data_IF_343986405277
#
_entry.id   IF_343986405277
#
_cell.length_a   1.000
_cell.length_b   1.000
_cell.length_c   1.000
_cell.angle_alpha   90.00
_cell.angle_beta   90.00
_cell.angle_gamma   90.00
#
_symmetry.space_group_name_H-M   'P 1'
#
loop_
_entity.id
_entity.type
_entity.pdbx_description
1 polymer ?
#
# COMPACT_ATOMS: atom_id res chain seq x y z
N UNK A 1 10.74 93.65 -27.37
CA UNK A 1 11.88 93.03 -27.56
C UNK A 1 11.59 91.91 -25.97
N UNK A 2 11.25 90.50 -26.48
CA UNK A 2 10.07 89.85 -26.47
C UNK A 2 11.16 88.76 -26.49
N UNK A 3 11.57 87.46 -25.69
CA UNK A 3 11.87 86.67 -25.44
C UNK A 3 10.81 85.37 -25.49
N UNK A 4 10.88 84.07 -25.87
CA UNK A 4 9.69 83.49 -25.43
C UNK A 4 9.92 82.29 -24.74
N UNK A 5 9.63 82.11 -23.88
CA UNK A 5 10.12 80.57 -22.59
C UNK A 5 9.35 79.46 -23.34
N UNK A 6 10.86 78.91 -23.55
CA UNK A 6 10.65 76.95 -24.21
C UNK A 6 10.34 76.13 -22.46
N UNK A 7 8.92 76.00 -22.81
CA UNK A 7 8.53 74.63 -21.79
C UNK A 7 9.22 73.76 -22.19
N UNK A 8 10.48 72.76 -21.27
CA UNK A 8 10.54 71.54 -22.10
C UNK A 8 9.77 70.49 -20.92
N UNK A 9 9.13 69.69 -21.49
CA UNK A 9 7.84 68.45 -21.39
C UNK A 9 9.01 67.37 -21.13
N UNK A 10 9.23 67.07 -19.70
CA UNK A 10 9.95 65.48 -19.31
C UNK A 10 9.14 64.41 -19.16
N UNK A 11 8.97 63.71 -20.25
CA UNK A 11 8.28 61.97 -20.36
C UNK A 11 8.65 61.91 -19.04
N UNK A 12 8.32 61.30 -17.88
CA UNK A 12 8.94 60.34 -16.99
C UNK A 12 8.42 58.58 -17.72
N UNK A 13 9.40 58.03 -17.98
CA UNK A 13 9.10 56.47 -18.68
C UNK A 13 9.15 55.82 -17.59
N UNK A 14 7.82 55.12 -17.14
CA UNK A 14 7.72 54.22 -15.76
C UNK A 14 8.23 52.93 -16.39
N UNK A 15 9.84 52.20 -16.19
CA UNK A 15 10.19 50.48 -16.39
C UNK A 15 9.16 49.92 -15.60
N UNK A 16 8.06 48.81 -15.94
CA UNK A 16 7.36 48.09 -15.25
C UNK A 16 8.51 46.94 -15.33
N UNK A 17 9.16 46.17 -14.64
CA UNK A 17 9.92 45.12 -14.47
C UNK A 17 8.88 44.37 -13.94
N UNK A 18 8.30 43.30 -15.00
CA UNK A 18 7.73 42.38 -15.34
C UNK A 18 8.83 41.21 -14.80
N UNK A 19 8.70 40.77 -13.26
CA UNK A 19 9.54 39.53 -12.96
C UNK A 19 8.43 38.41 -13.26
N UNK A 20 9.33 37.91 -14.48
CA UNK A 20 9.18 36.31 -14.51
C UNK A 20 9.24 35.50 -13.25
N UNK A 21 8.35 35.04 -12.77
CA UNK A 21 8.78 33.90 -12.08
C UNK A 21 8.96 32.57 -12.58
N UNK A 22 9.62 31.92 -12.91
CA UNK A 22 10.04 31.03 -13.46
C UNK A 22 9.43 30.01 -12.73
N UNK A 23 8.25 29.35 -12.93
CA UNK A 23 7.93 28.04 -12.05
C UNK A 23 8.94 27.06 -12.56
N UNK A 24 9.90 26.94 -11.42
CA UNK A 24 11.21 25.20 -12.35
C UNK A 24 9.74 24.28 -11.83
N UNK A 25 9.41 23.65 -12.98
CA UNK A 25 8.46 22.10 -12.88
C UNK A 25 9.81 21.58 -12.03
N UNK A 26 9.56 20.96 -10.54
CA UNK A 26 10.27 20.22 -10.30
C UNK A 26 10.71 19.09 -10.77
N UNK A 27 11.42 18.40 -11.40
CA UNK A 27 11.28 16.68 -11.88
C UNK A 27 10.50 15.84 -10.83
N UNK A 28 9.38 14.74 -11.65
CA UNK A 28 9.10 13.90 -10.64
C UNK A 28 9.68 13.37 -9.61
N UNK A 29 9.56 12.79 -8.60
CA UNK A 29 10.60 11.94 -7.59
C UNK A 29 10.54 11.05 -8.22
N UNK A 30 12.02 10.53 -8.25
CA UNK A 30 12.34 9.34 -8.71
C UNK A 30 12.64 8.17 -7.42
N UNK A 31 11.54 7.31 -7.82
CA UNK A 31 11.47 6.04 -6.31
C UNK A 31 12.44 5.16 -7.09
N UNK A 32 13.62 5.13 -6.24
CA UNK A 32 14.67 4.07 -7.03
C UNK A 32 14.52 2.60 -5.47
N UNK A 33 14.46 1.30 -6.44
CA UNK A 33 14.19 0.36 -5.47
C UNK A 33 15.68 -0.24 -5.53
N UNK A 34 15.62 0.12 -3.96
CA UNK A 34 16.85 -0.50 -2.95
C UNK A 34 17.08 -1.89 -2.22
N UNK A 35 17.46 -2.65 -2.33
CA UNK A 35 17.89 -3.60 -1.72
C UNK A 35 19.08 -3.21 -0.46
N UNK A 36 19.52 -2.28 -0.67
CA UNK A 36 21.12 -1.63 0.36
C UNK A 36 20.17 -0.98 1.27
N UNK A 37 20.75 -1.92 2.42
CA UNK A 37 19.82 -0.96 3.80
C UNK A 37 21.03 -0.24 4.60
N UNK A 38 22.20 -0.12 4.30
CA UNK A 38 23.19 0.99 4.55
C UNK A 38 22.37 2.18 3.73
N UNK A 39 22.40 1.64 2.60
CA UNK A 39 21.80 3.52 1.55
C UNK A 39 20.21 3.53 2.29
N UNK A 40 19.29 2.71 2.43
CA UNK A 40 18.17 3.29 2.93
C UNK A 40 18.14 3.69 4.24
N UNK A 41 18.94 3.41 5.09
CA UNK A 41 19.22 3.81 6.26
C UNK A 41 20.30 5.09 6.33
N UNK A 42 20.99 5.70 5.31
CA UNK A 42 21.21 6.80 5.01
C UNK A 42 20.29 7.87 4.51
N UNK A 43 19.21 7.16 3.84
CA UNK A 43 18.12 8.32 2.97
C UNK A 43 17.01 8.33 4.14
N UNK A 44 17.27 7.74 5.53
CA UNK A 44 16.44 8.33 6.40
C UNK A 44 16.73 8.79 7.76
N UNK A 45 17.87 8.71 8.02
CA UNK A 45 18.48 9.58 8.95
C UNK A 45 19.00 11.16 9.03
N UNK A 46 18.67 12.04 9.70
CA UNK A 46 19.32 13.26 9.58
C UNK A 46 20.56 13.85 9.35
N UNK A 47 21.36 12.90 10.54
CA UNK A 47 23.19 12.74 10.43
C UNK A 47 23.73 11.59 10.26
N UNK A 48 24.01 11.03 8.65
CA UNK A 48 24.87 10.28 9.05
C UNK A 48 26.00 9.85 9.23
N UNK A 49 26.93 10.62 10.48
CA UNK A 49 27.52 10.43 11.69
C UNK A 49 27.09 9.95 12.35
N UNK A 50 26.17 9.65 12.75
CA UNK A 50 25.46 8.50 13.98
C UNK A 50 25.24 6.99 13.30
N UNK A 51 25.25 6.94 12.23
CA UNK A 51 25.31 5.42 11.82
C UNK A 51 26.32 4.20 12.14
N UNK A 52 25.99 3.57 12.40
CA UNK A 52 27.02 2.23 12.74
C UNK A 52 26.37 1.23 11.78
N UNK A 53 26.62 1.33 10.21
CA UNK A 53 26.34 0.83 9.01
C UNK A 53 26.92 -1.12 9.28
N UNK A 54 28.46 -1.51 10.15
CA UNK A 54 28.22 -2.58 10.53
C UNK A 54 27.23 -3.47 10.99
N UNK A 55 26.73 -2.76 11.79
CA UNK A 55 25.47 -2.96 12.62
C UNK A 55 23.87 -2.67 11.91
N UNK A 56 23.85 -2.70 10.14
CA UNK A 56 22.58 -2.40 9.38
C UNK A 56 22.58 -3.35 9.35
N UNK A 57 21.02 -3.87 9.24
CA UNK A 57 20.76 -4.90 7.63
C UNK A 57 19.48 -5.06 8.28
N UNK A 58 19.07 -5.92 7.13
CA UNK A 58 17.56 -6.45 7.20
C UNK A 58 17.08 -7.54 8.38
N UNK A 59 16.57 -7.54 8.93
CA UNK A 59 16.37 -8.88 9.51
C UNK A 59 15.33 -9.61 9.00
N UNK A 60 13.99 -9.22 8.25
CA UNK A 60 13.47 -9.66 7.78
C UNK A 60 13.19 -9.21 6.34
N UNK A 61 12.67 -10.08 4.90
CA UNK A 61 12.53 -9.97 3.89
C UNK A 61 11.69 -10.87 3.14
N UNK A 62 10.45 -10.70 2.73
CA UNK A 62 10.28 -11.51 1.93
C UNK A 62 10.87 -12.22 0.68
N UNK A 63 10.59 -13.20 0.43
CA UNK A 63 11.43 -14.28 -0.78
C UNK A 63 11.17 -14.16 -1.67
N UNK A 64 10.85 -13.58 -2.87
CA UNK A 64 10.16 -14.29 -4.12
C UNK A 64 10.72 -15.45 -5.18
N UNK A 65 10.48 -15.32 -5.51
CA UNK A 65 11.04 -16.37 -6.86
C UNK A 65 11.94 -16.00 -7.40
N UNK A 66 13.56 -16.70 -7.79
CA UNK A 66 14.51 -16.08 -8.35
C UNK A 66 14.22 -16.26 -10.00
N UNK A 67 14.15 -15.16 -10.92
CA UNK A 67 13.76 -15.11 -12.31
C UNK A 67 15.05 -15.47 -12.92
N UNK A 68 16.77 -15.60 -12.20
CA UNK A 68 17.59 -16.21 -12.96
C UNK A 68 18.00 -17.41 -12.42
N UNK A 69 17.47 -18.08 -11.19
CA UNK A 69 17.78 -19.42 -10.61
C UNK A 69 16.47 -20.04 -10.82
N UNK A 70 15.84 -21.00 -11.86
CA UNK A 70 14.17 -21.33 -10.93
C UNK A 70 14.59 -22.67 -10.55
N UNK A 71 13.23 -22.09 -9.34
CA UNK A 71 13.43 -22.93 -8.37
C UNK A 71 14.07 -23.12 -7.25
N UNK A 72 14.72 -21.34 -6.89
CA UNK A 72 15.57 -21.38 -6.15
C UNK A 72 14.58 -19.74 -5.76
N UNK A 73 14.61 -19.44 -4.29
CA UNK A 73 14.47 -18.09 -4.05
C UNK A 73 15.51 -17.28 -4.14
N UNK A 74 15.01 -15.88 -3.80
CA UNK A 74 16.10 -14.55 -3.24
C UNK A 74 15.36 -13.83 -2.57
N UNK A 75 15.81 -13.01 -1.27
CA UNK A 75 15.06 -11.82 -0.66
C UNK A 75 14.31 -10.81 -1.87
N UNK A 76 13.18 -10.04 -1.82
CA UNK A 76 12.41 -9.68 -2.68
C UNK A 76 13.50 -8.17 -2.71
N UNK A 77 13.16 -7.36 -3.27
CA UNK A 77 13.05 -5.65 -3.13
C UNK A 77 12.00 -5.46 -2.99
N UNK A 78 11.53 -4.85 -1.00
CA UNK A 78 10.59 -4.34 -0.55
C UNK A 78 11.33 -2.94 0.08
N UNK A 79 11.86 -1.95 -0.70
CA UNK A 79 12.49 -0.89 -0.27
C UNK A 79 13.04 -0.18 -1.30
N UNK A 80 12.73 1.42 -1.38
CA UNK A 80 13.19 2.39 -2.00
C UNK A 80 14.01 3.77 -1.52
N UNK A 81 14.60 4.24 -2.33
CA UNK A 81 14.96 5.95 -1.55
C UNK A 81 14.30 7.07 -3.17
N UNK A 82 13.37 7.79 -2.79
CA UNK A 82 12.99 8.89 -3.18
C UNK A 82 14.33 9.94 -3.02
N UNK A 83 14.14 10.98 -4.14
CA UNK A 83 15.29 11.75 -4.41
C UNK A 83 14.75 13.22 -4.42
N UNK A 84 13.65 13.17 -4.87
CA UNK A 84 12.70 14.24 -5.10
C UNK A 84 11.37 14.76 -4.03
N UNK A 85 10.68 15.85 -3.87
CA UNK A 85 9.71 15.65 -3.40
C UNK A 85 8.50 15.19 -3.45
N UNK A 86 8.00 13.86 -2.30
CA UNK A 86 6.99 13.09 -2.96
C UNK A 86 6.45 13.04 -1.45
N UNK A 87 4.80 13.64 -1.72
CA UNK A 87 3.36 13.44 -0.72
C UNK A 87 4.27 13.46 0.90
N UNK A 88 4.78 15.29 0.69
CA UNK A 88 4.91 15.63 2.15
C UNK A 88 6.65 15.71 2.45
N UNK A 89 7.13 14.35 2.14
CA UNK A 89 8.94 14.28 2.08
C UNK A 89 9.89 14.84 1.15
N UNK A 90 10.84 14.83 1.25
CA UNK A 90 11.45 14.43 2.80
C UNK A 90 11.20 15.78 3.45
N UNK A 91 10.74 15.08 4.97
CA UNK A 91 11.24 16.05 5.70
C UNK A 91 12.18 17.35 6.37
N UNK A 92 13.28 16.18 5.73
CA UNK A 92 14.65 16.90 6.26
C UNK A 92 15.92 16.55 4.60
N UNK A 93 16.87 17.29 4.83
CA UNK A 93 17.68 16.59 3.75
C UNK A 93 17.21 17.11 2.10
N UNK A 94 17.18 15.91 1.03
CA UNK A 94 17.08 15.73 -0.03
C UNK A 94 16.38 13.97 -0.62
N UNK A 95 16.55 13.57 0.28
CA UNK A 95 16.15 12.04 0.51
C UNK A 95 15.47 11.40 1.29
N UNK A 96 14.52 10.45 0.89
CA UNK A 96 13.67 9.62 2.23
C UNK A 96 13.72 7.93 1.82
N UNK A 97 13.66 7.74 2.89
CA UNK A 97 13.44 5.86 2.62
C UNK A 97 11.75 5.60 2.94
N UNK A 98 11.55 4.33 2.05
CA UNK A 98 10.04 4.26 1.37
C UNK A 98 10.23 2.59 2.03
N UNK A 99 9.58 1.71 2.62
CA UNK A 99 9.43 0.48 3.01
C UNK A 99 8.17 0.02 2.58
N UNK A 100 8.06 -1.23 2.03
CA UNK A 100 6.71 -1.61 1.02
C UNK A 100 6.62 -3.21 1.67
N UNK A 101 4.96 -3.69 1.86
CA UNK A 101 4.87 -5.09 1.59
C UNK A 101 4.80 -5.26 0.07
N UNK A 102 4.76 -4.53 -0.97
CA UNK A 102 4.78 -4.92 -2.08
C UNK A 102 6.17 -4.50 -3.26
N UNK A 103 5.82 -3.97 -4.62
CA UNK A 103 6.74 -3.56 -5.48
C UNK A 103 7.07 -1.90 -5.43
N UNK A 104 8.19 -1.51 -5.12
CA UNK A 104 8.20 -0.27 -4.54
C UNK A 104 8.55 0.36 -6.09
N UNK A 105 8.64 0.20 -6.95
CA UNK A 105 8.30 0.95 -8.27
C UNK A 105 7.48 1.20 -8.80
N UNK A 106 6.28 0.77 -7.98
CA UNK A 106 5.08 1.53 -8.09
C UNK A 106 4.32 2.61 -7.26
N UNK A 107 5.05 2.99 -6.20
CA UNK A 107 4.86 4.22 -4.68
C UNK A 107 4.21 5.48 -5.85
N UNK A 108 5.13 5.78 -6.28
CA UNK A 108 4.78 7.09 -7.20
C UNK A 108 4.12 7.68 -8.40
N UNK A 109 3.68 5.71 -8.59
CA UNK A 109 2.21 5.93 -9.66
C UNK A 109 1.09 6.36 -9.37
N UNK A 110 0.75 6.97 -10.41
CA UNK A 110 -0.76 7.80 -9.99
C UNK A 110 -2.24 6.00 -9.53
N UNK A 111 -2.57 7.00 -8.50
CA UNK A 111 -3.49 5.83 -8.68
C UNK A 111 -4.95 5.69 -9.40
N UNK A 112 -5.33 4.48 -10.09
CA UNK A 112 -6.24 4.47 -10.29
C UNK A 112 -7.37 4.06 -9.96
N UNK A 113 -7.50 3.93 -8.61
CA UNK A 113 -8.80 3.49 -7.64
C UNK A 113 -8.81 1.54 -8.57
N UNK A 114 -7.93 1.00 -8.54
CA UNK A 114 -7.95 -0.44 -8.47
C UNK A 114 -7.68 -1.30 -7.49
N UNK A 115 -6.77 -0.49 -6.51
CA UNK A 115 -5.92 -1.36 -5.35
C UNK A 115 -4.91 -2.08 -5.94
N UNK A 116 -3.62 -2.05 -5.51
CA UNK A 116 -2.44 -2.21 -6.27
C UNK A 116 -2.05 -3.16 -5.19
N UNK A 117 -1.64 -4.37 -5.72
CA UNK A 117 -1.25 -5.87 -5.01
C UNK A 117 -0.22 -6.54 -5.69
N UNK A 118 0.78 -6.82 -4.79
CA UNK A 118 1.86 -7.75 -5.47
C UNK A 118 2.65 -8.55 -4.22
N UNK A 119 1.92 -9.39 -4.25
CA UNK A 119 2.12 -10.32 -3.21
C UNK A 119 3.99 -10.59 -3.99
N UNK A 120 5.13 -10.03 -2.99
CA UNK A 120 6.25 -10.36 -3.04
C UNK A 120 6.53 -12.01 -2.89
N UNK A 121 5.91 -12.59 -1.70
CA UNK A 121 6.19 -13.60 -1.16
C UNK A 121 6.19 -15.08 -2.04
N UNK A 122 6.81 -15.70 -2.41
CA UNK A 122 7.06 -16.95 -2.87
C UNK A 122 6.01 -17.66 -2.25
N UNK A 123 5.34 -18.44 -2.97
CA UNK A 123 4.22 -19.53 -2.44
C UNK A 123 4.90 -20.32 -1.01
N UNK A 124 4.35 -20.69 0.00
CA UNK A 124 4.50 -21.47 1.01
C UNK A 124 5.62 -20.67 2.29
N UNK A 125 6.15 -19.53 2.18
CA UNK A 125 7.19 -18.79 2.74
C UNK A 125 6.31 -18.80 4.50
N UNK A 126 5.03 -18.88 4.76
CA UNK A 126 4.67 -18.50 6.21
C UNK A 126 4.56 -17.72 6.73
N UNK A 127 3.70 -17.32 7.85
CA UNK A 127 4.43 -16.34 8.94
C UNK A 127 5.30 -16.21 9.69
N UNK A 128 6.65 -15.09 8.92
CA UNK A 128 7.79 -15.72 10.23
C UNK A 128 7.30 -14.66 11.69
N UNK A 129 6.42 -13.87 11.99
CA UNK A 129 6.19 -13.39 13.20
C UNK A 129 5.03 -14.17 13.64
N UNK A 130 3.92 -14.69 13.56
CA UNK A 130 2.95 -15.45 13.79
C UNK A 130 2.24 -16.25 13.09
N UNK A 131 1.00 -16.12 12.92
CA UNK A 131 0.24 -17.07 11.72
C UNK A 131 -0.41 -16.33 10.55
N UNK A 132 -0.45 -15.08 11.21
CA UNK A 132 -1.63 -13.88 9.68
C UNK A 132 -0.47 -13.01 8.98
N UNK A 133 0.64 -12.84 9.48
CA UNK A 133 1.91 -11.86 8.94
C UNK A 133 1.70 -12.44 7.68
N UNK A 134 2.02 -11.80 6.58
CA UNK A 134 2.56 -11.69 5.73
C UNK A 134 3.45 -10.57 4.47
N UNK A 135 4.16 -10.67 3.74
CA UNK A 135 4.85 -9.72 2.89
C UNK A 135 6.08 -9.07 4.11
N UNK A 136 6.59 -9.45 4.57
CA UNK A 136 7.16 -9.05 6.38
C UNK A 136 8.90 -8.40 5.95
N UNK A 137 8.87 -7.09 6.04
CA UNK A 137 10.21 -6.28 5.44
C UNK A 137 10.11 -5.19 7.46
N UNK A 138 11.62 -6.32 7.56
CA UNK A 138 12.36 -5.71 8.95
C UNK A 138 13.60 -5.14 8.21
N UNK A 139 13.70 -3.47 8.45
CA UNK A 139 15.10 -2.90 8.60
C UNK A 139 15.31 -2.66 9.89
N UNK A 140 16.76 -3.10 10.51
CA UNK A 140 17.40 -2.29 11.54
C UNK A 140 18.55 -1.59 11.36
N UNK A 141 18.57 -0.52 11.97
CA UNK A 141 19.74 0.95 11.62
C UNK A 141 20.25 0.35 13.10
N UNK A 142 21.86 0.69 12.73
CA UNK A 142 22.66 0.48 13.68
C UNK A 142 22.92 2.20 13.89
N UNK A 143 22.80 2.15 15.07
CA UNK A 143 23.36 3.89 15.84
C UNK A 143 24.05 4.21 16.92
N UNK A 144 24.84 4.89 16.88
CA UNK A 144 25.60 5.97 17.97
C UNK A 144 24.57 7.34 18.19
N UNK A 145 23.77 6.68 19.39
CA UNK A 145 23.50 7.62 20.10
C UNK A 145 24.88 9.14 20.66
N UNK A 146 24.34 9.83 20.45
CA UNK A 146 25.54 11.30 21.03
C UNK A 146 25.29 11.32 22.63
N UNK A 147 26.26 11.51 22.90
CA UNK A 147 25.99 11.43 24.50
C UNK A 147 25.59 13.10 24.83
N UNK A 148 24.65 12.91 26.10
CA UNK A 148 23.53 14.21 25.95
C UNK A 148 22.24 13.98 25.28
N UNK A 149 21.95 13.63 24.03
CA UNK A 149 20.60 13.02 23.71
C UNK A 149 20.03 11.58 24.28
N UNK A 150 18.78 12.69 24.64
CA UNK A 150 18.21 11.41 25.49
C UNK A 150 16.38 11.35 24.85
N UNK A 151 16.71 11.51 23.22
CA UNK A 151 14.81 11.50 22.56
C UNK A 151 15.62 11.02 21.30
N UNK A 152 14.95 10.10 20.87
CA UNK A 152 15.43 9.60 19.66
C UNK A 152 13.84 10.23 18.57
N UNK A 153 13.69 11.01 17.13
CA UNK A 153 12.51 11.42 16.93
C UNK A 153 13.02 10.72 15.20
N UNK A 154 11.25 10.67 14.77
CA UNK A 154 11.21 9.95 13.47
C UNK A 154 10.14 10.65 12.68
N UNK A 155 10.08 10.68 11.66
CA UNK A 155 8.88 11.10 10.88
C UNK A 155 8.48 10.22 9.82
N UNK A 156 7.38 9.97 9.93
CA UNK A 156 6.79 8.62 8.83
C UNK A 156 5.55 9.43 8.78
N UNK A 157 5.05 8.34 7.74
CA UNK A 157 3.76 8.63 6.84
C UNK A 157 3.64 6.49 5.96
N UNK A 158 2.29 6.04 7.18
CA UNK A 158 2.02 5.24 6.34
C UNK A 158 1.01 5.27 5.29
N UNK A 159 1.05 4.36 4.58
CA UNK A 159 0.02 4.43 3.06
C UNK A 159 -0.72 3.19 2.95
N UNK A 160 -1.99 2.57 2.05
CA UNK A 160 -2.31 1.33 1.92
C UNK A 160 -3.57 1.49 0.86
N UNK A 161 -3.16 0.25 0.19
CA UNK A 161 -4.37 0.35 -0.76
C UNK A 161 -5.74 -0.99 0.20
N UNK A 162 -5.46 -0.98 1.38
CA UNK A 162 -6.61 -1.72 2.22
C UNK A 162 -7.99 -0.88 2.04
N UNK A 163 -7.45 0.69 2.29
CA UNK A 163 -8.53 1.51 2.97
C UNK A 163 -9.43 1.83 1.54
N UNK A 164 -11.08 2.07 1.72
CA UNK A 164 -11.32 2.14 3.42
C UNK A 164 -12.05 0.82 3.24
N UNK A 165 -11.97 0.02 2.53
CA UNK A 165 -12.49 -1.54 1.87
C UNK A 165 -12.47 -2.34 3.17
N UNK A 166 -11.25 -2.64 3.94
CA UNK A 166 -10.61 -3.65 4.92
C UNK A 166 -11.14 -2.73 6.36
N UNK A 167 -11.20 -1.49 6.82
CA UNK A 167 -10.95 -0.79 7.88
C UNK A 167 -12.60 -1.86 9.00
N UNK A 168 -11.73 -2.19 9.59
CA UNK A 168 -12.46 -2.55 10.86
C UNK A 168 -12.21 -4.42 10.63
N UNK A 169 -11.71 -4.99 9.69
CA UNK A 169 -11.89 -6.25 8.92
C UNK A 169 -10.36 -6.50 9.76
N UNK A 170 -10.31 -8.43 9.72
CA UNK A 170 -9.16 -8.71 9.57
C UNK A 170 -7.99 -8.73 8.70
N UNK A 171 -7.92 -8.11 7.90
CA UNK A 171 -6.52 -7.11 6.98
C UNK A 171 -6.53 -6.19 7.54
N UNK A 172 -5.52 -6.23 8.25
CA UNK A 172 -5.10 -4.86 8.65
C UNK A 172 -3.17 -4.66 9.01
N UNK A 173 -2.79 -4.35 7.49
CA UNK A 173 -1.55 -4.25 7.57
C UNK A 173 -0.69 -2.76 8.69
N UNK A 174 -0.01 -3.23 8.88
CA UNK A 174 0.90 -2.02 9.62
C UNK A 174 1.89 -1.74 9.95
N UNK A 175 2.73 -0.95 10.51
CA UNK A 175 4.09 -0.04 10.65
C UNK A 175 4.41 -0.03 12.28
N UNK A 176 5.46 -0.59 12.32
CA UNK A 176 5.94 -0.49 13.80
C UNK A 176 7.19 0.01 13.95
N UNK A 177 7.68 0.45 14.65
CA UNK A 177 8.91 0.99 14.93
C UNK A 177 9.13 1.08 16.58
N UNK A 178 10.60 -0.08 16.94
CA UNK A 178 10.84 -0.93 18.36
C UNK A 178 12.80 -0.19 18.20
N UNK A 179 12.85 0.08 19.73
CA UNK A 179 14.27 0.01 19.76
C UNK A 179 14.92 -1.45 20.62
N UNK A 180 16.00 -1.10 20.47
CA UNK A 180 17.50 -2.20 20.91
C UNK A 180 17.01 -3.39 19.87
N UNK A 181 15.60 -4.20 20.53
CA UNK A 181 14.92 -5.46 20.00
C UNK A 181 13.50 -4.86 19.03
N UNK A 182 13.02 -6.62 18.27
CA UNK A 182 11.74 -6.11 17.91
C UNK A 182 11.47 -7.36 18.29
N UNK A 183 9.45 -7.33 18.98
CA UNK A 183 9.14 -8.23 19.59
C UNK A 183 7.65 -8.38 19.26
N UNK A 184 6.97 -7.39 18.42
CA UNK A 184 5.88 -7.78 17.85
C UNK A 184 5.53 -8.86 16.85
N UNK A 185 4.40 -9.78 16.80
CA UNK A 185 3.53 -10.37 16.62
C UNK A 185 2.44 -10.76 16.32
N UNK A 186 2.12 -11.57 15.35
CA UNK A 186 0.20 -11.36 14.71
C UNK A 186 -0.51 -12.47 15.01
N UNK A 187 -1.78 -12.64 15.56
CA UNK A 187 -1.98 -14.07 16.00
C UNK A 187 -3.91 -13.33 15.47
N UNK A 188 -4.44 -14.25 14.80
CA UNK A 188 -5.36 -13.95 14.03
C UNK A 188 -5.96 -12.69 13.56
N UNK A 189 -6.70 -11.79 14.31
CA UNK A 189 -6.95 -10.14 13.91
C UNK A 189 -6.25 -9.18 14.90
N UNK A 190 -5.16 -10.00 15.65
CA UNK A 190 -4.43 -9.11 16.41
C UNK A 190 -2.92 -9.24 16.42
N UNK A 191 -2.35 -7.77 16.50
CA UNK A 191 -0.81 -7.30 16.62
C UNK A 191 -0.62 -7.30 17.89
N UNK A 192 0.31 -7.71 18.65
CA UNK A 192 1.07 -7.83 19.88
C UNK A 192 2.12 -6.59 19.62
N UNK A 193 2.33 -5.82 19.98
CA UNK A 193 3.44 -4.77 19.56
C UNK A 193 4.56 -3.93 21.32
N UNK A 194 4.73 -4.85 21.75
CA UNK A 194 4.93 -4.35 22.89
C UNK A 194 6.08 -3.15 23.34
N UNK A 195 6.88 -3.30 22.00
CA UNK A 195 7.82 -2.38 22.08
C UNK A 195 7.97 -0.83 21.41
N UNK A 196 6.55 -0.99 20.22
CA UNK A 196 6.26 -0.25 19.45
C UNK A 196 6.04 1.43 19.81
N UNK A 197 7.19 2.23 19.35
CA UNK A 197 7.05 3.83 19.52
C UNK A 197 5.94 4.52 18.53
N UNK A 198 6.25 3.68 17.13
CA UNK A 198 5.47 5.09 16.10
C UNK A 198 3.85 5.10 16.78
N UNK A 199 3.33 4.68 17.41
CA UNK A 199 1.93 5.00 18.61
C UNK A 199 2.25 4.52 20.00
N UNK A 200 1.48 5.41 20.76
CA UNK A 200 1.39 5.03 22.24
C UNK A 200 0.37 4.41 22.54
N UNK A 201 -0.90 4.13 21.72
CA UNK A 201 -1.96 3.81 22.44
C UNK A 201 -2.82 3.39 21.42
N UNK A 202 -3.60 2.22 22.08
CA UNK A 202 -4.97 1.59 21.16
C UNK A 202 -4.20 0.90 20.08
N UNK A 203 -4.88 0.75 18.83
CA UNK A 203 -4.33 0.21 17.28
C UNK A 203 -2.82 0.67 17.33
N UNK A 204 -1.96 -0.50 16.34
CA UNK A 204 -1.14 -0.38 15.59
C UNK A 204 -1.35 1.21 14.48
N UNK A 205 -0.49 1.77 14.37
CA UNK A 205 -0.24 2.49 13.04
C UNK A 205 -0.59 1.43 11.79
N UNK A 206 -1.86 1.40 11.65
CA UNK A 206 -2.46 -0.04 10.34
C UNK A 206 -3.69 0.93 9.70
N UNK A 207 -4.20 -0.37 9.23
CA UNK A 207 -5.73 0.35 8.16
C UNK A 207 -6.87 0.43 9.02
N UNK A 208 -6.72 -0.27 10.55
CA UNK A 208 -7.46 0.05 11.25
C UNK A 208 -7.12 1.27 12.09
N UNK A 209 -6.48 1.75 12.22
CA UNK A 209 -5.57 3.17 12.92
C UNK A 209 -6.73 4.25 12.86
N UNK A 210 -6.39 4.60 14.31
CA UNK A 210 -7.46 6.08 14.79
C UNK A 210 -6.97 7.35 15.21
N UNK A 211 -7.40 8.27 15.44
CA UNK A 211 -6.92 9.57 15.75
C UNK A 211 -6.03 9.92 14.83
N UNK A 212 -4.48 10.28 15.79
CA UNK A 212 -3.51 11.36 14.77
C UNK A 212 -3.23 10.73 14.06
N UNK A 213 -3.05 9.44 13.51
CA UNK A 213 -2.50 8.37 12.72
C UNK A 213 -3.83 7.70 11.71
N UNK A 214 -4.61 8.36 11.79
CA UNK A 214 -5.97 8.17 10.76
C UNK A 214 -5.68 7.96 9.43
N UNK A 215 -6.19 7.38 9.05
CA UNK A 215 -5.50 7.27 7.02
C UNK A 215 -7.13 7.91 6.35
N UNK A 216 -6.81 8.60 5.24
CA UNK A 216 -7.47 9.07 4.62
C UNK A 216 -6.64 9.08 3.33
N UNK A 217 -8.10 9.20 2.42
CA UNK A 217 -7.42 9.18 0.77
C UNK A 217 -6.92 10.68 0.21
N UNK A 218 -7.26 12.20 0.80
CA UNK A 218 -6.68 13.04 0.42
C UNK A 218 -5.05 13.14 0.93
N UNK A 219 -4.78 12.05 2.09
CA UNK A 219 -2.94 12.33 2.62
C UNK A 219 -2.35 11.57 1.52
N UNK A 220 -2.63 10.32 0.62
CA UNK A 220 -2.20 9.06 -0.08
C UNK A 220 -1.61 10.27 -1.74
N UNK A 221 -2.33 11.78 -2.07
CA UNK A 221 -1.92 12.02 -2.84
C UNK A 221 -0.67 12.11 -3.38
N UNK A 222 -0.83 11.72 -5.18
CA UNK A 222 0.53 11.53 -5.71
C UNK A 222 1.17 10.39 -5.48
N UNK A 223 0.84 9.58 -4.90
CA UNK A 223 1.21 7.78 -4.53
C UNK A 223 -0.01 6.88 -5.30
N UNK A 224 0.48 5.76 -5.69
CA UNK A 224 -0.64 4.78 -5.93
C UNK A 224 -1.37 4.36 -4.84
N UNK A 225 -1.19 4.62 -3.53
CA UNK A 225 -1.73 4.04 -2.86
C UNK A 225 -3.52 4.64 -2.26
N UNK A 226 -4.29 3.97 -1.83
CA UNK A 226 -5.60 4.75 -1.19
C UNK A 226 -5.86 5.47 -0.59
N UNK A 227 -5.29 5.44 0.34
CA UNK A 227 -5.16 6.27 1.45
C UNK A 227 -3.75 6.43 2.67
N UNK A 228 -3.66 7.48 3.10
CA UNK A 228 -2.17 7.83 4.17
C UNK A 228 -2.63 8.76 5.07
N UNK A 229 -1.98 7.77 6.03
CA UNK A 229 -1.78 8.82 7.53
C UNK A 229 -1.83 10.19 6.94
N UNK A 230 -1.84 11.21 7.90
CA UNK A 230 -1.01 12.68 7.84
C UNK A 230 0.43 12.10 7.91
N UNK A 231 1.62 13.19 7.77
CA UNK A 231 2.62 13.06 8.75
C UNK A 231 2.73 12.71 9.61
N UNK A 232 3.57 11.87 10.31
CA UNK A 232 3.65 12.10 11.95
C UNK A 232 4.65 12.33 12.45
N UNK A 233 5.02 12.55 13.40
CA UNK A 233 6.71 12.98 13.76
C UNK A 233 6.16 11.97 15.06
N UNK A 234 6.96 11.21 15.55
CA UNK A 234 6.73 10.13 16.62
C UNK A 234 8.31 9.94 17.68
N UNK A 235 8.43 9.99 18.98
CA UNK A 235 9.09 10.37 19.76
C UNK A 235 9.25 9.25 20.98
N UNK A 236 10.62 8.15 21.35
CA UNK A 236 10.39 7.84 22.79
C UNK A 236 12.30 7.78 23.08
N UNK A 237 12.02 7.76 24.47
CA UNK A 237 13.16 8.04 25.34
C UNK A 237 14.22 6.71 25.10
N UNK A 238 15.92 7.24 24.78
CA UNK A 238 16.87 7.32 24.23
C UNK A 238 18.10 7.14 25.39
N UNK A 239 18.79 5.82 25.44
CA UNK A 239 19.83 6.28 26.31
C UNK A 239 20.93 6.43 25.09
N UNK A 240 21.85 7.28 25.26
CA UNK A 240 23.58 7.37 24.79
C UNK A 240 24.45 6.04 24.64
N UNK A 241 25.09 5.89 23.73
CA UNK A 241 26.07 4.80 22.79
C UNK A 241 25.02 4.34 21.68
N UNK A 242 26.15 2.65 21.49
CA UNK A 242 25.57 1.84 20.56
C UNK A 242 23.79 1.36 20.57
N UNK A 243 22.89 1.39 19.85
CA UNK A 243 21.66 1.38 19.57
C UNK A 243 21.05 0.81 18.75
N UNK A 244 19.85 0.08 18.33
CA UNK A 244 19.30 -0.33 16.97
C UNK A 244 18.18 0.34 17.27
N UNK A 245 17.52 0.85 16.05
CA UNK A 245 15.95 0.91 15.43
C UNK A 245 15.91 0.02 14.61
N UNK A 246 14.37 -0.73 15.16
CA UNK A 246 13.63 -1.46 13.81
C UNK A 246 12.54 -0.85 13.44
N UNK A 247 12.00 -0.74 12.36
CA UNK A 247 11.64 -0.49 11.25
C UNK A 247 10.64 -1.65 10.67
N UNK A 248 9.70 -1.74 10.67
CA UNK A 248 8.72 -3.09 10.53
C UNK A 248 7.56 -2.58 9.93
N UNK A 249 7.47 -2.96 8.31
CA UNK A 249 5.99 -3.05 7.53
C UNK A 249 5.52 -4.35 7.34
N UNK A 250 4.55 -4.83 7.51
CA UNK A 250 3.86 -6.38 7.05
C UNK A 250 2.35 -6.23 6.61
N UNK A 251 1.73 -6.87 5.78
CA UNK A 251 0.46 -7.73 5.41
C UNK A 251 -0.50 -7.99 6.25
N UNK A 252 -1.24 -8.20 7.12
CA UNK A 252 -2.09 -8.63 8.23
C UNK A 252 -3.52 -9.47 7.58
N UNK A 253 -3.10 -10.68 7.66
CA UNK A 253 -4.29 -11.76 6.89
C UNK A 253 -4.66 -12.04 5.83
N UNK A 254 -3.59 -11.41 4.51
CA UNK A 254 -3.02 -11.74 3.36
C UNK A 254 -2.26 -11.00 2.81
N UNK A 255 -1.51 -11.14 1.56
CA UNK A 255 -0.68 -10.60 1.00
C UNK A 255 -1.06 -10.09 -0.40
N UNK A 256 -2.31 -9.04 -0.33
CA UNK A 256 -3.36 -8.69 -1.55
C UNK A 256 -3.48 -7.37 -1.82
N UNK A 257 -3.04 -6.52 -1.43
CA UNK A 257 -3.20 -5.32 -0.96
C UNK A 257 -1.89 -4.60 -0.10
N UNK A 258 -1.20 -4.03 -1.05
CA UNK A 258 0.43 -3.40 -0.34
C UNK A 258 -0.40 -2.34 0.42
N UNK A 259 0.86 -1.99 1.23
CA UNK A 259 1.04 -0.98 1.98
C UNK A 259 2.36 -0.31 2.06
N UNK A 260 2.61 0.66 2.09
CA UNK A 260 4.05 1.27 2.58
C UNK A 260 3.71 2.30 3.82
N UNK A 261 5.48 2.60 4.00
CA UNK A 261 5.91 3.96 4.72
C UNK A 261 7.27 4.57 4.16
N UNK A 262 6.53 5.71 4.19
CA UNK A 262 7.35 6.76 4.16
C UNK A 262 8.01 7.37 5.31
N UNK A 263 9.39 7.37 5.40
CA UNK A 263 10.30 7.23 6.88
C UNK A 263 11.43 8.16 6.36
N UNK A 264 11.54 9.16 7.65
CA UNK A 264 13.22 10.86 6.94
C UNK A 264 12.98 10.94 8.56
N UNK A 265 13.85 11.89 8.68
CA UNK A 265 14.50 12.07 9.65
C UNK A 265 14.45 12.08 10.89
N UNK A 266 15.06 10.56 10.86
CA UNK A 266 15.53 9.77 12.27
C UNK A 266 16.65 10.32 12.74
N UNK A 267 16.36 11.00 14.10
CA UNK A 267 17.39 12.05 14.66
C UNK A 267 17.01 11.87 16.33
N UNK A 268 19.01 11.95 16.86
CA UNK A 268 18.54 11.99 18.40
C UNK A 268 18.39 13.05 18.75
N UNK A 269 18.11 13.99 19.52
CA UNK A 269 18.40 15.13 20.16
C UNK A 269 17.75 15.15 21.98
N UNK A 270 18.25 15.96 22.72
CA UNK A 270 17.82 16.63 23.89
C UNK A 270 16.56 17.64 23.83
N UNK A 271 15.42 16.31 24.62
CA UNK A 271 14.30 17.15 25.33
C UNK A 271 13.83 16.46 26.44
N UNK A 272 12.97 17.67 26.77
CA UNK A 272 12.17 17.03 27.96
C UNK A 272 11.60 15.58 28.07
N UNK A 273 11.59 15.01 29.20
CA UNK A 273 11.20 13.37 28.99
C UNK A 273 9.63 13.72 29.26
N UNK A 274 9.18 14.62 29.40
CA UNK A 274 7.76 14.80 29.07
C UNK A 274 6.55 14.79 27.70
N UNK A 275 8.08 14.93 26.92
CA UNK A 275 7.73 15.17 25.35
C UNK A 275 8.22 14.43 24.76
N UNK A 276 9.31 14.01 24.81
CA UNK A 276 10.35 13.00 24.45
C UNK A 276 9.11 11.12 24.60
N UNK A 277 7.91 11.48 23.77
CA UNK A 277 6.80 10.10 23.73
C UNK A 277 6.17 10.46 22.36
N UNK A 278 5.63 8.93 22.30
CA UNK A 278 5.15 8.70 20.96
C UNK A 278 3.42 9.78 20.66
N UNK A 279 3.42 10.33 20.32
CA UNK A 279 1.98 10.41 19.66
C UNK A 279 0.62 10.27 20.37
N UNK A 280 0.03 10.82 21.34
CA UNK A 280 -1.11 10.41 22.18
C UNK A 280 -2.68 10.09 21.18
N UNK A 281 -2.72 8.83 20.77
CA UNK A 281 -4.06 9.51 20.27
C UNK A 281 -5.13 9.89 20.91
N UNK A 282 -6.14 11.17 20.52
CA UNK A 282 -6.86 11.64 21.43
C UNK A 282 -7.75 10.42 21.92
N UNK A 283 -8.17 10.83 23.27
CA UNK A 283 -9.20 10.17 23.51
C UNK A 283 -10.05 9.72 22.31
N UNK A 284 -11.34 9.18 21.89
CA UNK A 284 -12.22 9.32 21.06
C UNK A 284 -13.01 10.36 21.46
N UNK A 285 -13.98 11.46 21.14
CA UNK A 285 -14.66 12.56 21.53
C UNK A 285 -15.93 11.64 21.74
N UNK A 286 -16.30 11.59 23.03
CA UNK A 286 -17.94 11.28 23.56
C UNK A 286 -18.37 10.89 22.21
N UNK A 287 -19.42 9.78 22.25
CA UNK A 287 -20.29 9.87 21.20
C UNK A 287 -20.89 11.03 21.24
N UNK A 288 -21.55 11.71 19.91
CA UNK A 288 -22.63 12.91 19.77
C UNK A 288 -24.07 12.21 20.93
N UNK A 289 -24.48 13.31 21.51
CA UNK A 289 -25.62 12.38 21.62
C UNK A 289 -26.34 11.83 20.31
N UNK A 290 -27.33 10.86 20.76
CA UNK A 290 -28.15 10.25 19.49
C UNK A 290 -28.65 11.37 18.91
N UNK A 291 -28.98 11.10 17.82
CA UNK A 291 -29.86 12.64 17.00
C UNK A 291 -31.36 11.73 17.42
N UNK A 292 -32.01 13.08 17.13
CA UNK A 292 -33.31 12.73 16.95
C UNK A 292 -33.85 11.92 16.37
N UNK A 293 -34.92 11.40 16.37
CA UNK A 293 -35.66 10.13 15.16
C UNK A 293 -36.48 10.95 14.66
N UNK A 294 -36.71 10.82 13.29
CA UNK A 294 -36.57 10.09 12.14
C UNK A 294 -36.67 10.72 10.92
N UNK A 295 -35.63 9.78 9.94
CA UNK A 295 -35.82 10.54 8.53
C UNK A 295 -34.33 9.82 7.71
N UNK A 296 -33.45 9.38 8.00
CA UNK A 296 -32.08 8.98 8.20
C UNK A 296 -32.72 7.88 6.57
N UNK A 297 -32.00 8.33 5.36
CA UNK A 297 -32.17 6.91 4.50
C UNK A 297 -31.45 5.94 4.93
N UNK A 298 -31.54 4.46 4.79
CA UNK A 298 -30.55 3.57 4.96
C UNK A 298 -29.37 3.69 4.55
N UNK A 299 -28.67 2.78 5.54
CA UNK A 299 -27.14 3.00 4.92
C UNK A 299 -27.11 2.56 3.50
N UNK A 300 -26.06 2.92 2.40
CA UNK A 300 -26.14 1.88 1.35
C UNK A 300 -25.66 0.63 1.49
N UNK A 301 -26.78 -0.39 0.76
CA UNK A 301 -25.71 -2.09 1.22
C UNK A 301 -24.72 -1.82 0.65
N UNK A 302 -23.52 -3.08 1.89
CA UNK A 302 -22.47 -3.29 1.65
C UNK A 302 -22.21 -3.77 0.04
N UNK A 303 -20.94 -3.76 -0.17
CA UNK A 303 -20.60 -4.19 -1.67
C UNK A 303 -19.02 -5.19 -1.21
N UNK A 304 -19.04 -5.25 -0.39
CA UNK A 304 -17.99 -5.81 0.35
C UNK A 304 -18.58 -7.45 0.26
N UNK A 305 -17.31 -8.57 -0.71
CA UNK A 305 -17.52 -9.83 -0.94
C UNK A 305 -16.52 -10.57 -0.84
N UNK A 306 -16.15 -11.82 -0.35
CA UNK A 306 -14.86 -12.42 -0.59
C UNK A 306 -15.02 -13.60 -1.47
N UNK A 307 -13.95 -14.24 -1.67
CA UNK A 307 -13.53 -15.72 -2.86
C UNK A 307 -12.98 -16.42 -2.40
N UNK A 308 -13.81 -17.76 -2.19
CA UNK A 308 -13.49 -18.78 -1.39
C UNK A 308 -12.15 -19.44 -2.25
N UNK A 309 -11.32 -19.91 -1.75
CA UNK A 309 -9.68 -20.67 -1.90
C UNK A 309 -10.36 -21.52 -2.90
N UNK A 310 -11.54 -22.70 -2.34
CA UNK A 310 -11.79 -23.66 -2.99
C UNK A 310 -12.45 -24.11 -4.54
N UNK A 311 -11.85 -24.48 -5.14
CA UNK A 311 -12.48 -24.20 -6.88
C UNK A 311 -12.33 -25.95 -7.17
N UNK A 312 -13.83 -25.98 -8.00
CA UNK A 312 -14.31 -27.61 -8.20
C UNK A 312 -13.70 -27.26 -9.98
N UNK A 313 -13.39 -28.26 -10.57
CA UNK A 313 -13.16 -28.29 -12.24
C UNK A 313 -14.33 -29.27 -12.52
N UNK A 314 -15.04 -28.67 -13.15
CA UNK A 314 -15.78 -29.10 -14.00
C UNK A 314 -15.58 -29.99 -15.87
N UNK A 315 -16.69 -30.96 -16.57
CA UNK A 315 -15.70 -31.46 -17.48
C UNK A 315 -16.45 -30.10 -18.55
N UNK A 316 -15.37 -30.29 -19.44
CA UNK A 316 -14.77 -29.07 -20.39
C UNK A 316 -14.58 -27.99 -20.22
N UNK A 317 -13.36 -28.45 -19.09
CA UNK A 317 -12.28 -27.60 -18.43
C UNK A 317 -13.32 -26.45 -17.52
N UNK A 318 -14.34 -26.54 -17.74
CA UNK A 318 -15.34 -25.10 -16.52
C UNK A 318 -14.43 -25.25 -15.27
N UNK A 319 -14.64 -24.77 -14.13
CA UNK A 319 -14.62 -23.92 -12.89
C UNK A 319 -15.52 -23.52 -12.09
N UNK A 320 -15.72 -23.78 -10.75
CA UNK A 320 -16.59 -23.14 -10.21
C UNK A 320 -16.08 -23.17 -9.13
N UNK A 321 -16.27 -21.70 -8.77
CA UNK A 321 -15.64 -20.87 -7.34
C UNK A 321 -16.59 -20.46 -6.80
N UNK A 322 -16.97 -20.44 -5.40
CA UNK A 322 -17.70 -19.71 -3.89
C UNK A 322 -17.52 -18.14 -4.06
N UNK A 323 -18.50 -17.39 -4.15
CA UNK A 323 -18.40 -15.79 -4.00
C UNK A 323 -19.03 -16.01 -2.86
N UNK A 324 -18.84 -15.28 -1.50
CA UNK A 324 -19.58 -14.95 -0.36
C UNK A 324 -19.86 -13.97 -0.29
N UNK A 325 -21.15 -13.07 -0.47
CA UNK A 325 -21.69 -11.78 -0.86
C UNK A 325 -22.43 -11.39 0.36
N UNK A 326 -22.55 -10.19 1.12
CA UNK A 326 -23.26 -9.70 2.04
C UNK A 326 -24.69 -9.08 2.09
N UNK A 327 -25.01 -9.08 0.87
CA UNK A 327 -26.74 -9.16 0.84
C UNK A 327 -27.53 -9.78 -0.46
N UNK A 328 -28.47 -9.44 -0.36
CA UNK A 328 -28.96 -9.60 -2.57
C UNK A 328 -27.89 -8.40 -3.59
N UNK A 329 -28.24 -9.09 -4.76
CA UNK A 329 -27.32 -8.42 -5.77
C UNK A 329 -26.87 -9.29 -7.09
N UNK A 330 -26.28 -8.90 -7.87
CA UNK A 330 -25.08 -9.84 -9.15
C UNK A 330 -23.91 -10.03 -9.32
N UNK A 331 -23.46 -10.99 -8.63
CA UNK A 331 -22.13 -11.30 -8.56
C UNK A 331 -21.82 -11.76 -10.85
N UNK A 332 -21.04 -10.93 -11.70
CA UNK A 332 -20.33 -10.77 -12.87
C UNK A 332 -18.93 -11.29 -12.65
N UNK A 333 -18.82 -12.47 -13.26
CA UNK A 333 -17.45 -13.10 -13.81
C UNK A 333 -16.67 -12.53 -15.21
N UNK A 334 -15.76 -12.22 -15.21
CA UNK A 334 -15.45 -11.73 -16.79
C UNK A 334 -13.96 -12.01 -16.72
N UNK A 335 -13.38 -11.73 -17.92
CA UNK A 335 -11.88 -11.93 -18.31
C UNK A 335 -10.87 -10.70 -17.94
N UNK A 336 -10.45 -10.88 -16.73
CA UNK A 336 -9.97 -9.61 -16.32
C UNK A 336 -8.60 -9.22 -16.98
N UNK A 337 -8.21 -10.00 -17.98
CA UNK A 337 -6.63 -9.54 -18.89
C UNK A 337 -7.85 -8.66 -19.91
N UNK A 338 -8.72 -8.21 -20.11
CA UNK A 338 -9.25 -7.58 -21.12
C UNK A 338 -9.31 -6.03 -20.47
N UNK A 339 -9.11 -5.66 -19.01
CA UNK A 339 -9.49 -4.45 -18.34
C UNK A 339 -8.07 -3.43 -18.25
N UNK A 340 -7.38 -4.36 -18.00
CA UNK A 340 -6.14 -3.56 -17.88
C UNK A 340 -5.26 -2.99 -19.48
N UNK A 341 -5.85 -1.71 -20.24
CA UNK A 341 -4.91 -1.40 -21.62
C UNK A 341 -5.44 0.16 -20.12
N UNK A 342 -3.68 0.49 -19.75
CA UNK A 342 -3.70 2.31 -19.72
C UNK A 342 -3.56 2.73 -20.45
N UNK A 343 -3.41 4.25 -20.27
CA UNK A 343 -4.43 5.31 -21.24
C UNK A 343 -2.78 4.83 -22.22
N UNK A 344 -1.29 4.26 -21.88
CA UNK A 344 -0.53 4.63 -22.76
C UNK A 344 -0.54 3.47 -23.79
N UNK A 345 -1.49 2.46 -24.01
CA UNK A 345 -1.82 1.50 -24.91
C UNK A 345 -2.86 2.37 -25.84
N UNK A 346 -3.37 3.40 -26.34
CA UNK A 346 -4.05 4.16 -26.88
C UNK A 346 -3.45 4.47 -28.59
N UNK A 347 -2.22 4.29 -28.30
CA UNK A 347 -1.15 5.11 -29.36
C UNK A 347 -0.48 3.59 -30.37
N UNK A 348 -0.83 2.64 -29.75
CA UNK A 348 -0.61 0.98 -30.56
C UNK A 348 -1.73 0.50 -30.52
N UNK A 349 -1.94 0.17 -32.01
CA UNK A 349 -3.22 -0.27 -32.61
C UNK A 349 -3.09 -2.06 -32.53
N UNK A 350 -2.86 -2.42 -31.40
CA UNK A 350 -2.87 -3.88 -31.31
C UNK A 350 -3.97 -4.94 -31.17
N UNK A 351 -4.41 -5.62 -32.24
CA UNK A 351 -5.14 -6.58 -32.38
C UNK A 351 -6.34 -6.96 -30.73
N UNK A 352 -7.50 -6.79 -30.37
CA UNK A 352 -7.97 -6.76 -29.79
C UNK A 352 -7.94 -8.36 -28.88
N UNK A 353 -7.14 -8.43 -27.82
CA UNK A 353 -6.90 -9.53 -27.53
C UNK A 353 -8.69 -10.55 -27.59
N UNK A 354 -8.58 -11.55 -27.48
CA UNK A 354 -9.81 -12.45 -27.82
C UNK A 354 -10.02 -12.53 -26.27
N UNK A 355 -11.34 -12.53 -25.88
CA UNK A 355 -11.68 -12.88 -23.92
C UNK A 355 -10.95 -14.67 -24.30
N UNK A 356 -10.64 -15.45 -22.68
CA UNK A 356 -10.34 -16.37 -22.58
C UNK A 356 -11.72 -17.20 -22.18
N UNK A 357 -12.49 -16.72 -21.35
CA UNK A 357 -13.06 -16.90 -20.48
C UNK A 357 -15.08 -15.95 -20.89
N UNK A 358 -15.73 -16.90 -20.63
CA UNK A 358 -16.95 -16.05 -20.98
C UNK A 358 -17.90 -15.13 -19.76
N UNK A 359 -17.70 -13.76 -20.04
CA UNK A 359 -18.71 -13.01 -19.03
C UNK A 359 -19.82 -14.56 -18.36
N UNK A 360 -20.40 -14.45 -16.82
CA UNK A 360 -21.42 -15.14 -16.11
C UNK A 360 -21.91 -13.85 -15.01
N UNK A 361 -23.10 -13.83 -15.31
CA UNK A 361 -23.45 -13.18 -14.12
C UNK A 361 -24.39 -14.37 -12.97
N UNK A 362 -24.29 -14.39 -11.98
CA UNK A 362 -25.34 -14.86 -10.65
C UNK A 362 -26.15 -13.86 -10.31
N UNK A 363 -27.32 -13.75 -9.96
CA UNK A 363 -27.74 -12.99 -9.09
C UNK A 363 -27.99 -13.72 -7.33
N UNK A 364 -28.00 -13.13 -6.34
CA UNK A 364 -27.47 -13.64 -5.32
C UNK A 364 -29.36 -13.31 -4.67
N UNK A 365 -30.02 -13.29 -3.91
CA UNK A 365 -31.25 -12.94 -3.24
C UNK A 365 -31.09 -12.70 -1.95
N UNK A 366 -29.86 -13.13 -0.86
CA UNK A 366 -29.61 -13.03 -0.21
C UNK A 366 -28.25 -13.25 0.36
N UNK A 367 -27.80 -12.60 1.49
CA UNK A 367 -26.34 -12.67 2.27
C UNK A 367 -25.75 -14.35 1.82
N UNK A 368 -24.68 -14.69 1.53
CA UNK A 368 -23.93 -15.78 1.97
C UNK A 368 -23.48 -16.26 0.48
N UNK A 369 -23.14 -17.28 0.54
CA UNK A 369 -22.23 -18.21 -0.86
C UNK A 369 -23.09 -18.51 -1.94
N UNK A 370 -22.75 -17.83 -3.18
CA UNK A 370 -23.08 -17.70 -4.35
C UNK A 370 -21.97 -18.95 -5.23
N UNK A 371 -22.68 -19.76 -6.03
CA UNK A 371 -21.56 -20.28 -7.14
C UNK A 371 -21.38 -19.94 -8.42
N UNK A 372 -19.98 -19.48 -8.75
CA UNK A 372 -20.08 -19.13 -9.76
C UNK A 372 -19.11 -19.60 -11.08
N UNK A 373 -19.81 -19.74 -11.88
CA UNK A 373 -19.29 -21.17 -13.50
C UNK A 373 -18.03 -20.13 -13.62
N UNK A 374 -17.07 -20.73 -14.28
CA UNK A 374 -16.30 -19.96 -14.89
C UNK A 374 -16.25 -20.99 -16.68
N UNK A 375 -16.88 -20.78 -17.27
CA UNK A 375 -16.66 -21.37 -18.66
C UNK A 375 -15.87 -20.33 -19.94
N UNK A 376 -14.91 -21.60 -20.26
CA UNK A 376 -14.10 -21.24 -21.35
C UNK A 376 -14.44 -20.72 -22.38
N UNK A 377 -14.06 -19.58 -23.09
CA UNK A 377 -14.17 -19.43 -24.81
C UNK A 377 -13.96 -20.37 -25.74
N UNK A 378 -15.03 -20.33 -27.05
CA UNK A 378 -14.19 -20.66 -28.04
C UNK A 378 -12.27 -20.46 -28.01
N UNK A 379 -11.83 -19.45 -28.01
CA UNK A 379 -10.43 -19.09 -27.46
C UNK A 379 -9.69 -19.63 -26.75
N UNK A 380 -10.37 -19.39 -25.65
CA UNK A 380 -10.00 -20.31 -24.18
C UNK A 380 -10.04 -21.90 -24.50
N UNK A 381 -10.91 -22.61 -24.88
CA UNK A 381 -11.27 -24.30 -25.38
C UNK A 381 -10.04 -24.45 -26.34
N UNK A 382 -9.59 -23.40 -27.03
CA UNK A 382 -8.44 -24.10 -28.05
C UNK A 382 -7.00 -24.12 -27.31
N UNK A 383 -6.61 -23.17 -26.66
CA UNK A 383 -5.60 -22.92 -26.02
C UNK A 383 -5.69 -24.12 -24.57
N UNK A 384 -6.53 -24.21 -23.89
CA UNK A 384 -6.65 -25.63 -23.26
C UNK A 384 -6.59 -27.06 -23.58
N UNK A 385 -7.21 -27.28 -24.85
CA UNK A 385 -6.79 -28.16 -25.87
C UNK A 385 -5.85 -28.38 -26.34
N UNK A 386 -4.79 -27.54 -26.52
CA UNK A 386 -3.14 -27.34 -27.17
C UNK A 386 -2.50 -27.46 -26.09
N UNK A 387 -2.44 -26.98 -24.61
CA UNK A 387 -1.29 -27.02 -23.51
C UNK A 387 -2.15 -27.51 -22.18
N UNK A 388 -3.30 -28.50 -22.68
CA UNK A 388 -4.18 -29.32 -21.49
C UNK A 388 -4.53 -28.28 -19.87
N UNK A 389 -3.96 -27.15 -20.20
CA UNK A 389 -4.12 -25.86 -19.24
C UNK A 389 -4.73 -24.85 -19.05
N UNK A 390 -5.08 -23.75 -19.04
CA UNK A 390 -5.34 -22.67 -19.24
C UNK A 390 -5.41 -21.78 -17.82
N UNK A 391 -4.53 -20.75 -17.92
CA UNK A 391 -4.25 -19.30 -16.67
C UNK A 391 -5.09 -18.64 -17.21
N UNK A 392 -6.09 -18.36 -16.11
CA UNK A 392 -6.80 -16.92 -16.74
C UNK A 392 -6.80 -16.03 -15.44
N UNK A 393 -6.44 -14.92 -15.32
CA UNK A 393 -7.75 -13.58 -14.36
C UNK A 393 -8.85 -13.28 -15.12
N UNK A 394 -9.66 -13.49 -13.61
CA UNK A 394 -11.07 -13.76 -13.45
C UNK A 394 -11.63 -12.71 -12.52
N UNK A 395 -11.99 -11.34 -13.65
CA UNK A 395 -12.54 -10.36 -12.51
C UNK A 395 -14.13 -10.44 -12.05
N UNK A 396 -14.13 -10.82 -10.91
CA UNK A 396 -15.39 -10.89 -10.12
C UNK A 396 -15.83 -9.28 -9.56
N UNK A 397 -16.86 -9.19 -10.22
CA UNK A 397 -17.57 -7.75 -9.52
C UNK A 397 -19.16 -8.55 -9.27
N UNK A 398 -18.95 -7.44 -7.71
CA UNK A 398 -20.94 -7.55 -6.93
C UNK A 398 -21.61 -6.07 -7.30
N UNK A 399 -22.01 -6.33 -7.49
CA UNK A 399 -23.42 -5.26 -7.27
C UNK A 399 -24.52 -5.80 -6.43
N UNK A 400 -24.35 -4.49 -5.36
CA UNK A 400 -25.60 -5.08 -4.62
C UNK A 400 -26.89 -4.23 -5.25
N UNK A 401 -27.59 -4.89 -4.77
CA UNK A 401 -28.91 -4.02 -5.02
C UNK A 401 -29.49 -2.51 -4.45
N UNK A 402 -29.72 -1.50 -5.47
CA UNK A 402 -29.35 -0.10 -4.66
C UNK A 402 -28.06 0.31 -4.49
N UNK A 403 -27.09 -0.35 -4.60
CA UNK A 403 -25.57 -0.13 -4.15
C UNK A 403 -24.00 -0.13 -5.38
N UNK A 404 -22.89 0.65 -5.20
CA UNK A 404 -22.21 0.29 -5.68
C UNK A 404 -21.49 -0.61 -6.36
N UNK A 405 -21.28 -0.92 -7.45
CA UNK A 405 -20.39 -2.38 -8.16
C UNK A 405 -18.86 -2.29 -7.37
N UNK A 406 -18.11 -3.39 -6.85
CA UNK A 406 -16.83 -3.66 -6.25
C UNK A 406 -16.45 -4.91 -6.96
N UNK A 407 -15.11 -4.87 -7.67
CA UNK A 407 -14.11 -6.00 -8.04
C UNK A 407 -12.71 -6.62 -7.46
N UNK A 408 -13.04 -7.61 -8.36
CA UNK A 408 -11.77 -8.33 -7.12
C UNK A 408 -11.37 -9.52 -8.54
N UNK A 409 -9.77 -9.33 -8.72
CA UNK A 409 -9.28 -10.42 -9.79
C UNK A 409 -8.90 -11.52 -9.11
N UNK A 410 -9.12 -12.49 -9.68
CA UNK A 410 -8.69 -14.04 -9.01
C UNK A 410 -7.67 -15.04 -10.10
N UNK A 411 -6.22 -15.30 -9.87
CA UNK A 411 -5.91 -16.10 -11.17
C UNK A 411 -6.82 -17.61 -10.98
N UNK A 412 -7.08 -18.20 -12.27
CA UNK A 412 -7.46 -19.40 -12.30
C UNK A 412 -6.74 -20.36 -13.21
N UNK A 413 -6.64 -21.36 -12.86
CA UNK A 413 -5.86 -22.23 -14.17
C UNK A 413 -6.81 -23.45 -14.19
N UNK A 414 -7.63 -23.54 -15.45
CA UNK A 414 -8.49 -24.26 -15.67
C UNK A 414 -7.77 -25.33 -15.93
N UNK A 415 -8.23 -26.76 -16.10
CA UNK A 415 -7.89 -28.34 -16.85
C UNK A 415 -8.81 -29.18 -16.82
N UNK A 416 -8.62 -29.58 -18.14
CA UNK A 416 -9.73 -30.67 -18.89
C UNK A 416 -9.47 -32.21 -17.79
N UNK A 417 -10.32 -32.31 -17.29
CA UNK A 417 -10.76 -33.61 -16.70
C UNK A 417 -10.20 -34.84 -17.24
N UNK A 418 -9.09 -35.89 -17.55
CA UNK A 418 -8.92 -36.56 -17.94
C UNK A 418 -9.62 -37.86 -17.73
N UNK A 419 -10.47 -38.41 -18.87
CA UNK A 419 -11.51 -39.43 -19.36
C UNK A 419 -10.74 -40.51 -18.56
N UNK A 420 -11.45 -40.98 -17.17
CA UNK A 420 -10.82 -42.51 -16.70
C UNK A 420 -11.12 -43.17 -17.85
N UNK A 421 -10.05 -44.15 -18.66
CA UNK A 421 -10.17 -45.19 -19.44
C UNK A 421 -11.18 -46.05 -18.44
N UNK A 422 -12.41 -46.47 -18.86
CA UNK A 422 -13.00 -48.08 -18.39
C UNK A 422 -11.97 -48.86 -18.80
N UNK A 423 -10.86 -49.41 -17.79
CA UNK A 423 -11.00 -51.17 -18.37
C UNK A 423 -11.99 -51.88 -18.36
#
# INVERSE_FOLDING_TARGET
>A
MNRPISQRLALLAAATACSAATLVASAPAAVVPSGDADAIAQAIVDDPSILDLANTDWLDRPLEDDPDNPGSTRPAVTAAIADAPLNGFPTAGSTFGILTTGDPLIFDTPNDGTGEGKSVEAADNGAPRGDTDHDVTVLYIGVNVPAGANCVSLDYRFLSDEFPEFVGSPFNDAFIAELDSTGWTTSGSTISRPGDFATKTGEPVSVNGVGPVAVTEAEAAGTTYDAATGRVNTKTAIAPGARKVFLSIFDQGDAIYDSAVSLDRLAFITEDPSTCRPPEVPAPAPPPPPPPPPGVPPPPPSNVFSVGSSITFGANGTATMTVVVPGPGVVTAADGSTAAASVRARLAQKKKRKALIATTKVTATKAGPVKVKIRPTKAGKKVLRRKGRLRVKVRLTFTPTNGAPRSQVKSVTLKLKKKKRRR
#
